data_IF_037234680767
#
_entry.id   IF_037234680767
#
_cell.length_a   1.000
_cell.length_b   1.000
_cell.length_c   1.000
_cell.angle_alpha   90.00
_cell.angle_beta   90.00
_cell.angle_gamma   90.00
#
_symmetry.space_group_name_H-M   'P 1'
#
loop_
_entity.id
_entity.type
_entity.pdbx_description
1 polymer ?
#
# COMPACT_ATOMS: atom_id res chain seq x y z
N UNK A 1 9.59 -2.29 8.66
CA UNK A 1 10.01 -2.28 7.27
C UNK A 1 10.05 -0.43 6.99
N UNK A 2 10.55 0.38 7.12
CA UNK A 2 10.66 1.30 6.41
C UNK A 2 9.30 1.95 5.64
N UNK A 3 8.03 2.09 6.35
CA UNK A 3 6.88 2.54 5.65
C UNK A 3 7.11 4.21 5.33
N UNK A 4 7.51 5.06 6.20
CA UNK A 4 7.70 6.04 6.17
C UNK A 4 8.71 6.85 5.17
N UNK A 5 9.86 5.94 5.55
CA UNK A 5 11.12 6.17 4.75
C UNK A 5 11.08 5.59 3.40
N UNK A 6 10.11 4.75 2.73
CA UNK A 6 9.31 4.59 1.22
C UNK A 6 8.48 5.76 0.92
N UNK A 7 7.46 5.97 1.72
CA UNK A 7 6.55 6.81 1.46
C UNK A 7 7.41 8.26 0.99
N UNK A 8 8.36 8.82 1.77
CA UNK A 8 9.48 9.82 1.38
C UNK A 8 9.75 9.69 0.27
N UNK A 9 10.45 8.60 -0.16
CA UNK A 9 11.13 8.77 -1.20
C UNK A 9 10.79 7.99 -1.92
N UNK A 10 8.71 8.40 -2.50
CA UNK A 10 8.05 7.74 -3.54
C UNK A 10 8.51 6.40 -3.54
N UNK A 11 8.81 5.19 -2.58
CA UNK A 11 9.93 4.13 -3.54
C UNK A 11 8.04 2.84 -3.65
N UNK A 12 6.82 3.27 -3.54
CA UNK A 12 5.88 2.48 -3.27
C UNK A 12 5.12 3.12 -4.89
N UNK A 13 4.89 3.01 -5.98
CA UNK A 13 3.88 3.65 -6.74
C UNK A 13 2.32 2.74 -6.69
N UNK A 14 1.30 3.60 -7.40
CA UNK A 14 -0.06 3.20 -7.96
C UNK A 14 -0.34 3.44 -9.12
N UNK A 15 -0.77 2.56 -9.43
CA UNK A 15 -0.63 2.71 -10.91
C UNK A 15 -2.27 1.59 -11.16
N UNK A 16 -2.81 2.45 -12.61
CA UNK A 16 -4.60 2.23 -12.75
C UNK A 16 -4.14 0.49 -12.87
N UNK A 17 -5.31 -0.30 -12.15
CA UNK A 17 -5.54 -1.55 -12.33
C UNK A 17 -6.22 -2.31 -13.73
N UNK A 18 -6.77 -1.06 -14.09
CA UNK A 18 -7.01 -1.22 -15.53
C UNK A 18 -7.50 0.10 -16.42
N UNK A 19 -7.70 -0.59 -17.65
CA UNK A 19 -7.72 0.90 -18.22
C UNK A 19 -9.27 1.78 -18.11
N UNK A 20 -9.04 3.61 -18.00
CA UNK A 20 -10.30 3.64 -17.76
C UNK A 20 -9.90 5.38 -18.40
N UNK A 21 -11.25 6.26 -17.93
CA UNK A 21 -11.24 8.01 -17.82
C UNK A 21 -10.96 7.95 -15.68
N UNK A 22 -9.99 9.10 -15.63
CA UNK A 22 -10.04 9.68 -14.44
C UNK A 22 -11.54 10.65 -14.20
N UNK A 23 -12.31 10.24 -13.24
CA UNK A 23 -13.15 10.77 -12.56
C UNK A 23 -13.11 11.47 -11.72
N UNK A 24 -12.37 11.73 -10.99
CA UNK A 24 -11.99 12.05 -9.67
C UNK A 24 -10.76 12.63 -9.47
N UNK A 25 -10.32 13.50 -8.98
CA UNK A 25 -8.86 14.10 -8.36
C UNK A 25 -8.94 14.70 -7.24
N UNK A 26 -8.08 14.63 -6.58
CA UNK A 26 -7.84 15.26 -5.04
C UNK A 26 -6.20 15.16 -4.64
N UNK A 27 -5.84 16.45 -4.25
CA UNK A 27 -4.28 16.71 -4.30
C UNK A 27 -3.99 17.44 -3.40
N UNK A 28 -2.96 17.83 -2.39
CA UNK A 28 -2.69 18.35 -1.46
C UNK A 28 -2.94 18.36 -0.44
N UNK A 29 -3.83 17.42 -0.19
CA UNK A 29 -4.01 17.42 1.41
C UNK A 29 -2.85 16.89 2.12
N UNK A 30 -2.97 16.68 3.65
CA UNK A 30 -2.01 16.22 4.89
C UNK A 30 -2.00 14.72 4.53
N UNK A 31 -0.80 14.51 4.15
CA UNK A 31 -0.25 12.87 3.87
C UNK A 31 0.67 12.01 5.19
N UNK A 32 0.62 12.75 6.09
CA UNK A 32 1.82 12.22 6.85
C UNK A 32 0.29 11.97 8.48
N UNK A 33 -0.24 11.42 8.24
CA UNK A 33 -1.73 11.10 9.41
C UNK A 33 -1.46 9.69 10.24
N UNK A 34 -1.66 9.87 11.20
CA UNK A 34 -1.41 8.69 12.01
C UNK A 34 -2.32 8.32 12.69
N UNK A 35 -3.49 8.59 12.76
CA UNK A 35 -4.82 8.50 13.53
C UNK A 35 -5.78 8.74 12.91
N UNK A 36 -6.92 7.97 13.15
CA UNK A 36 -8.14 8.60 12.68
C UNK A 36 -8.66 9.51 12.80
N UNK A 37 -9.63 10.11 11.74
CA UNK A 37 -10.08 11.34 11.90
C UNK A 37 -11.11 11.84 12.86
N UNK A 38 -11.41 12.52 13.71
CA UNK A 38 -13.38 12.60 14.46
C UNK A 38 -13.96 13.40 13.85
N UNK A 39 -13.42 14.04 12.34
CA UNK A 39 -14.32 14.80 11.50
C UNK A 39 -14.18 13.92 9.92
N UNK A 40 -14.74 14.53 8.84
CA UNK A 40 -14.31 13.86 7.42
C UNK A 40 -12.95 14.37 7.26
N UNK A 41 -11.90 14.22 7.06
CA UNK A 41 -10.77 14.71 6.80
C UNK A 41 -10.20 14.10 5.24
N UNK A 42 -10.28 15.27 4.74
CA UNK A 42 -9.85 15.29 3.13
C UNK A 42 -8.74 14.25 2.56
N UNK A 43 -8.40 13.47 1.50
CA UNK A 43 -7.34 12.52 1.03
C UNK A 43 -7.03 12.80 -0.23
N UNK A 44 -5.79 12.33 -0.61
CA UNK A 44 -5.12 12.59 -1.54
C UNK A 44 -6.04 11.75 -2.67
N UNK A 45 -6.36 11.30 -3.88
CA UNK A 45 -7.27 10.46 -4.30
C UNK A 45 -7.25 10.41 -5.83
N UNK A 46 -6.86 9.22 -6.48
CA UNK A 46 -7.92 9.14 -7.94
C UNK A 46 -8.69 8.04 -8.11
N UNK A 47 -9.99 8.58 -8.76
CA UNK A 47 -11.18 8.06 -8.93
C UNK A 47 -10.68 7.60 -10.30
N UNK A 48 -11.06 6.24 -11.01
CA UNK A 48 -10.62 6.03 -12.12
C UNK A 48 -12.69 5.01 -12.89
N UNK A 49 -13.25 5.49 -13.88
CA UNK A 49 -14.64 5.07 -14.48
C UNK A 49 -13.83 4.08 -15.39
N UNK A 50 -14.45 2.96 -15.53
CA UNK A 50 -13.67 1.92 -16.82
C UNK A 50 -14.83 1.89 -17.76
N UNK A 51 -14.67 1.25 -18.76
CA UNK A 51 -15.71 0.89 -20.33
C UNK A 51 -16.96 0.55 -19.36
N UNK A 52 -16.90 -0.60 -18.62
CA UNK A 52 -18.36 -1.15 -17.86
C UNK A 52 -19.17 -0.68 -17.10
N UNK A 53 -18.60 0.67 -17.11
CA UNK A 53 -19.14 1.65 -15.69
C UNK A 53 -18.96 1.31 -14.45
N UNK A 54 -17.92 0.34 -13.85
CA UNK A 54 -17.19 0.65 -13.00
C UNK A 54 -16.23 1.80 -12.93
N UNK A 55 -15.95 1.65 -11.24
CA UNK A 55 -15.56 2.90 -10.68
C UNK A 55 -14.18 2.53 -9.63
N UNK A 56 -13.04 2.78 -9.92
CA UNK A 56 -11.89 2.35 -8.90
C UNK A 56 -11.32 3.72 -8.23
N UNK A 57 -11.21 3.15 -6.75
CA UNK A 57 -10.79 4.62 -6.17
C UNK A 57 -9.22 3.86 -5.51
N UNK A 58 -8.45 4.77 -5.50
CA UNK A 58 -7.18 5.12 -5.29
C UNK A 58 -6.78 6.18 -4.18
N UNK A 59 -7.26 5.41 -2.94
CA UNK A 59 -6.64 6.87 -1.66
C UNK A 59 -5.76 6.58 -0.92
N UNK A 60 -6.28 7.82 0.56
CA UNK A 60 -4.15 8.02 0.89
C UNK A 60 -2.93 8.38 0.16
N UNK A 61 -2.79 8.32 -1.28
CA UNK A 61 -1.91 9.21 -1.85
C UNK A 61 -1.07 10.10 -0.85
N UNK A 62 0.25 9.84 -1.24
CA UNK A 62 1.13 11.26 -1.13
C UNK A 62 0.75 12.67 -1.67
N UNK A 63 1.03 13.45 -0.97
CA UNK A 63 0.73 14.60 -1.36
C UNK A 63 1.68 15.44 -2.91
N UNK A 64 1.04 15.88 -3.81
CA UNK A 64 2.11 16.17 -4.68
C UNK A 64 2.80 15.24 -5.74
N UNK A 65 1.97 13.99 -4.99
CA UNK A 65 2.91 12.48 -6.09
C UNK A 65 1.88 12.29 -6.94
N UNK A 66 0.77 12.88 -7.51
CA UNK A 66 -0.43 12.55 -8.30
C UNK A 66 0.17 12.43 -9.99
N UNK A 67 -0.74 11.60 -10.22
CA UNK A 67 -0.43 12.04 -11.88
C UNK A 67 -0.55 13.40 -12.79
N UNK A 68 -0.07 14.00 -13.37
CA UNK A 68 -0.09 15.15 -13.77
C UNK A 68 -1.29 15.43 -14.83
N UNK A 69 -2.13 13.91 -15.17
CA UNK A 69 -3.50 13.62 -16.13
C UNK A 69 -4.39 14.54 -14.92
N UNK A 70 -5.71 14.89 -15.63
CA UNK A 70 -6.82 16.17 -15.30
C UNK A 70 -7.74 14.80 -15.46
N UNK A 71 -9.12 15.16 -14.55
CA UNK A 71 -10.26 14.47 -14.85
C UNK A 71 -10.45 14.90 -16.40
N UNK A 72 -11.44 13.54 -16.50
CA UNK A 72 -11.57 13.65 -18.11
C UNK A 72 -10.88 12.67 -19.08
N UNK A 73 -9.62 12.72 -18.93
CA UNK A 73 -8.37 12.13 -19.43
C UNK A 73 -8.21 10.90 -18.99
N UNK A 74 -7.87 9.67 -20.23
CA UNK A 74 -7.70 8.33 -20.31
C UNK A 74 -6.18 8.18 -19.57
N UNK A 75 -6.41 6.63 -18.76
CA UNK A 75 -5.46 5.87 -18.21
C UNK A 75 -5.19 4.40 -18.58
N UNK A 76 -4.20 4.20 -19.33
CA UNK A 76 -4.10 2.82 -19.91
C UNK A 76 -3.96 1.83 -18.29
N UNK A 77 -4.07 0.85 -18.60
CA UNK A 77 -3.62 -0.44 -17.74
C UNK A 77 -2.14 -0.32 -17.16
N UNK A 78 -1.90 -0.21 -15.91
CA UNK A 78 -0.77 -0.03 -15.05
C UNK A 78 0.07 1.49 -15.56
N UNK A 79 -0.59 2.11 -15.75
CA UNK A 79 -0.30 3.66 -15.77
C UNK A 79 -0.40 4.11 -14.65
N UNK A 80 0.86 4.91 -14.34
CA UNK A 80 1.72 5.46 -12.88
C UNK A 80 -0.10 6.63 -12.30
N UNK A 81 -0.62 6.63 -11.49
CA UNK A 81 -1.59 7.73 -10.42
C UNK A 81 -0.96 8.15 -9.31
N UNK A 82 0.12 8.06 -8.42
CA UNK A 82 0.39 8.69 -7.82
C UNK A 82 1.47 7.45 -6.94
N UNK A 83 1.64 8.27 -5.72
CA UNK A 83 2.45 7.47 -4.82
C UNK A 83 1.85 7.06 -3.34
N UNK A 84 2.26 6.07 -2.43
CA UNK A 84 1.45 5.57 -1.23
C UNK A 84 1.58 6.77 -0.47
N UNK A 85 0.87 7.24 0.58
CA UNK A 85 1.08 8.36 1.24
C UNK A 85 -0.17 7.71 2.48
N UNK A 86 -0.23 8.61 3.39
CA UNK A 86 -1.42 8.59 4.52
C UNK A 86 -1.88 9.72 4.84
N UNK A 87 -2.95 10.08 3.53
CA UNK A 87 -3.60 11.08 3.62
C UNK A 87 -5.13 10.55 4.10
N UNK A 88 -5.49 11.53 4.74
CA UNK A 88 -7.11 11.37 5.49
C UNK A 88 -7.08 10.59 6.47
N UNK A 89 -8.04 10.25 6.55
CA UNK A 89 -8.60 9.12 7.53
C UNK A 89 -7.63 7.56 7.81
N UNK A 90 -6.44 8.29 7.75
CA UNK A 90 -5.08 7.21 7.96
C UNK A 90 -4.17 6.90 8.80
N UNK A 91 -3.86 5.98 9.26
CA UNK A 91 -3.07 5.61 10.55
C UNK A 91 -1.39 5.36 10.02
N UNK A 92 -1.40 4.70 8.74
CA UNK A 92 0.22 4.95 7.81
C UNK A 92 0.00 5.06 6.73
N UNK A 93 1.06 4.74 5.96
CA UNK A 93 1.22 4.84 4.82
C UNK A 93 0.90 3.52 4.25
N UNK A 94 -0.38 3.51 3.69
CA UNK A 94 -1.28 2.52 2.41
C UNK A 94 -1.59 3.02 1.30
N UNK A 95 -2.24 1.97 0.47
CA UNK A 95 -2.77 2.06 -0.64
C UNK A 95 -4.33 1.59 0.20
N UNK A 96 -5.46 2.75 -0.04
CA UNK A 96 -6.74 2.25 0.16
C UNK A 96 -7.67 2.06 -1.46
N UNK A 97 -7.94 0.71 -1.74
CA UNK A 97 -8.62 0.02 -3.05
C UNK A 97 -9.79 0.11 -2.89
N UNK A 98 -10.58 0.80 -3.43
CA UNK A 98 -12.38 -0.10 -3.67
C UNK A 98 -12.41 0.04 -5.37
N UNK A 99 -13.49 -1.32 -5.18
CA UNK A 99 -14.28 -1.03 -6.32
C UNK A 99 -15.75 -0.61 -6.26
N UNK A 100 -16.29 0.28 -7.45
CA UNK A 100 -18.14 0.16 -7.08
C UNK A 100 -18.49 -0.21 -8.58
N UNK A 101 -19.76 -0.88 -8.18
CA UNK A 101 -20.26 -1.38 -9.59
C UNK A 101 -20.70 0.20 -10.87
N UNK A 102 -20.60 1.47 -9.81
CA UNK A 102 -21.19 2.68 -10.84
C UNK A 102 -20.42 4.18 -10.08
N UNK A 103 -20.83 4.77 -10.99
CA UNK A 103 -20.34 6.14 -10.20
C UNK A 103 -20.88 6.69 -9.47
N UNK A 104 -22.46 6.31 -8.74
CA UNK A 104 -22.87 6.89 -7.54
C UNK A 104 -22.67 6.65 -5.96
N UNK A 105 -21.52 5.23 -6.47
CA UNK A 105 -20.88 5.03 -5.44
C UNK A 105 -21.70 4.12 -4.18
N UNK A 106 -22.75 3.50 -5.10
CA UNK A 106 -23.97 3.16 -4.06
C UNK A 106 -23.78 1.25 -3.77
N UNK A 107 -22.91 0.66 -4.35
CA UNK A 107 -22.41 -0.87 -4.69
C UNK A 107 -21.19 -0.66 -4.41
N UNK A 108 -20.49 -1.65 -3.52
CA UNK A 108 -18.84 -1.59 -3.01
C UNK A 108 -19.09 -3.34 -3.61
N UNK A 109 -17.62 -3.32 -4.29
CA UNK A 109 -17.30 -5.08 -4.36
C UNK A 109 -16.06 -5.41 -4.38
N UNK A 110 -16.06 -5.97 -4.13
CA UNK A 110 -14.48 -7.21 -3.75
C UNK A 110 -13.64 -7.80 -4.93
N UNK A 111 -13.09 -7.47 -6.30
CA UNK A 111 -12.76 -7.74 -7.47
C UNK A 111 -11.71 -9.10 -7.25
N UNK A 112 -11.40 -9.66 -5.69
CA UNK A 112 -10.97 -11.17 -5.28
C UNK A 112 -12.54 -11.69 -5.00
N UNK A 113 -12.29 -12.85 -5.56
CA UNK A 113 -13.20 -14.15 -5.34
C UNK A 113 -12.71 -15.31 -4.59
N UNK A 114 -13.12 -15.51 -3.21
CA UNK A 114 -12.55 -16.65 -2.42
C UNK A 114 -14.30 -16.84 -1.62
N UNK A 115 -13.95 -17.98 -0.91
CA UNK A 115 -15.20 -18.54 0.12
C UNK A 115 -15.69 -17.54 1.23
N UNK A 116 -14.53 -16.96 1.43
CA UNK A 116 -14.89 -15.75 2.88
C UNK A 116 -15.27 -14.19 2.30
N UNK A 117 -15.68 -13.86 0.73
CA UNK A 117 -16.07 -12.74 0.51
C UNK A 117 -17.51 -13.14 -0.13
N UNK A 118 -18.13 -12.29 0.92
CA UNK A 118 -19.60 -11.84 0.65
C UNK A 118 -19.58 -10.77 -0.46
N UNK A 119 -18.87 -9.62 -0.83
CA UNK A 119 -19.00 -9.16 -1.62
C UNK A 119 -18.72 -9.37 -3.29
N UNK A 120 -17.90 -10.72 -3.67
CA UNK A 120 -17.90 -11.06 -4.91
C UNK A 120 -18.82 -12.43 -4.84
N UNK A 121 -19.45 -12.77 -5.15
CA UNK A 121 -20.14 -14.34 -5.34
C UNK A 121 -20.07 -14.87 -6.30
N UNK A 122 -18.81 -14.18 -7.28
CA UNK A 122 -19.33 -14.56 -8.48
C UNK A 122 -17.59 -14.72 -8.65
N UNK A 123 -16.87 -14.44 -9.72
CA UNK A 123 -15.64 -14.76 -10.03
C UNK A 123 -14.96 -13.41 -10.04
N UNK A 124 -13.50 -14.18 -10.07
CA UNK A 124 -12.38 -13.25 -9.70
C UNK A 124 -12.27 -12.25 -10.73
N UNK A 125 -12.27 -10.92 -10.79
CA UNK A 125 -12.19 -10.13 -11.94
C UNK A 125 -10.52 -9.67 -11.96
N UNK A 126 -9.60 -10.29 -10.83
CA UNK A 126 -8.51 -10.32 -11.96
C UNK A 126 -7.89 -11.12 -13.06
N UNK A 127 -7.40 -10.59 -13.59
CA UNK A 127 -6.57 -11.52 -14.76
C UNK A 127 -5.81 -12.89 -14.46
N UNK A 128 -4.95 -12.58 -13.26
CA UNK A 128 -4.47 -13.42 -12.37
C UNK A 128 -4.74 -13.37 -10.72
N UNK A 129 -5.76 -14.60 -10.13
CA UNK A 129 -5.76 -13.56 -8.98
C UNK A 129 -5.00 -14.44 -8.39
N UNK A 130 -4.21 -14.00 -7.35
CA UNK A 130 -3.16 -14.59 -5.86
C UNK A 130 -3.84 -15.05 -4.81
N UNK A 131 -3.28 -16.05 -4.69
CA UNK A 131 -3.71 -16.33 -3.16
C UNK A 131 -4.01 -15.47 -1.81
N UNK A 132 -5.24 -15.00 -1.10
CA UNK A 132 -5.74 -14.21 -0.46
C UNK A 132 -4.33 -14.15 0.95
N UNK A 133 -3.87 -15.12 0.83
CA UNK A 133 -2.09 -14.83 2.04
C UNK A 133 -1.21 -15.90 1.23
N UNK A 134 0.02 -15.17 0.98
CA UNK A 134 1.09 -15.74 0.67
C UNK A 134 2.22 -15.07 1.81
N UNK A 135 2.20 -16.33 2.60
CA UNK A 135 3.50 -15.72 3.40
C UNK A 135 4.74 -16.07 3.11
N UNK A 136 5.35 -15.02 3.06
CA UNK A 136 6.56 -14.68 2.59
C UNK A 136 7.71 -14.01 3.45
N UNK A 137 8.98 -13.99 3.73
CA UNK A 137 9.81 -13.24 3.81
C UNK A 137 10.29 -11.89 2.98
N UNK A 138 9.84 -10.92 3.44
CA UNK A 138 10.64 -9.70 2.73
C UNK A 138 11.28 -9.29 2.49
N UNK A 139 12.26 -9.19 3.88
CA UNK A 139 13.25 -8.77 3.91
C UNK A 139 14.34 -9.49 5.25
N UNK A 140 15.30 -9.89 5.02
CA UNK A 140 16.41 -10.29 6.13
C UNK A 140 17.33 -9.05 6.22
N UNK A 141 17.47 -8.61 7.57
CA UNK A 141 18.92 -7.55 7.71
C UNK A 141 19.57 -7.69 8.88
N UNK A 142 20.45 -7.46 8.69
CA UNK A 142 21.92 -7.45 9.77
C UNK A 142 22.21 -6.06 10.25
N UNK A 143 22.32 -6.32 12.02
CA UNK A 143 22.39 -5.12 12.48
C UNK A 143 24.02 -4.90 13.37
N UNK A 144 24.55 -4.09 13.21
CA UNK A 144 25.22 -3.61 14.67
C UNK A 144 24.40 -3.18 15.74
N UNK A 145 23.55 -1.90 16.02
CA UNK A 145 22.48 -1.88 16.29
C UNK A 145 20.91 -2.34 16.36
N UNK A 146 20.37 -2.33 17.06
CA UNK A 146 18.90 -2.61 16.36
C UNK A 146 18.21 -1.51 15.88
N UNK A 147 17.64 -1.80 15.09
CA UNK A 147 16.16 -0.50 14.28
C UNK A 147 15.68 -0.25 15.50
N UNK A 148 15.57 1.13 15.23
CA UNK A 148 14.75 2.08 16.00
C UNK A 148 13.33 2.64 14.95
N UNK A 149 11.98 2.16 15.70
CA UNK A 149 11.26 2.81 15.06
C UNK A 149 10.69 3.94 16.05
N UNK A 150 10.61 5.44 15.32
CA UNK A 150 10.08 6.35 16.10
C UNK A 150 8.71 6.02 16.02
N UNK A 151 7.61 6.76 16.68
CA UNK A 151 6.18 7.76 16.47
C UNK A 151 6.39 8.12 15.51
N UNK A 152 4.80 7.35 14.97
CA UNK A 152 4.48 8.08 13.82
C UNK A 152 4.05 10.06 13.80
N UNK A 153 4.78 10.69 12.55
CA UNK A 153 5.12 10.20 11.03
C UNK A 153 6.51 9.77 11.28
N UNK A 154 7.60 9.88 12.16
CA UNK A 154 8.79 9.98 12.23
C UNK A 154 9.84 8.63 11.37
N UNK A 155 10.42 9.01 10.53
CA UNK A 155 11.14 7.90 9.93
C UNK A 155 11.50 6.53 10.66
N UNK A 156 11.70 5.83 10.40
CA UNK A 156 12.32 4.68 10.98
C UNK A 156 13.87 4.90 10.85
N UNK A 157 14.84 3.99 11.53
CA UNK A 157 16.14 4.35 11.28
C UNK A 157 16.72 2.83 11.27
N UNK A 158 17.04 2.36 10.68
CA UNK A 158 17.08 1.08 9.84
C UNK A 158 18.46 0.04 10.70
N UNK A 159 19.71 0.97 11.07
CA UNK A 159 20.99 0.48 11.38
C UNK A 159 21.27 -0.57 10.24
N UNK A 160 20.94 -0.77 9.30
CA UNK A 160 21.52 -1.65 8.21
C UNK A 160 22.91 -2.08 8.27
N UNK A 161 23.41 -3.04 8.28
CA UNK A 161 24.97 -3.36 8.24
C UNK A 161 25.67 -4.29 7.49
N UNK A 162 25.94 -4.87 6.56
CA UNK A 162 26.64 -5.89 6.39
C UNK A 162 28.05 -6.38 6.73
N UNK A 163 28.45 -5.30 7.40
CA UNK A 163 30.10 -5.40 7.48
C UNK A 163 30.43 -5.54 9.05
N UNK A 164 30.93 -6.83 9.77
CA UNK A 164 31.12 -6.95 10.88
C UNK A 164 32.48 -7.29 11.22
N UNK A 165 33.39 -6.74 11.97
CA UNK A 165 34.75 -6.81 12.68
C UNK A 165 34.34 -8.11 13.74
N UNK A 166 35.35 -8.41 14.28
CA UNK A 166 35.43 -9.38 14.95
C UNK A 166 34.63 -8.75 16.91
N UNK A 167 34.50 -9.43 17.46
CA UNK A 167 33.82 -8.48 18.33
C UNK A 167 31.99 -7.89 18.23
N UNK A 168 32.09 -7.37 16.99
CA UNK A 168 30.85 -6.73 16.85
C UNK A 168 29.88 -7.32 17.27
N UNK A 169 28.35 -7.09 17.87
CA UNK A 169 27.69 -7.73 18.20
C UNK A 169 26.56 -7.47 16.64
N UNK A 170 25.69 -9.00 16.48
CA UNK A 170 25.18 -8.90 15.42
C UNK A 170 23.74 -9.16 15.92
N UNK A 171 22.78 -8.46 15.12
CA UNK A 171 21.44 -8.14 15.60
C UNK A 171 20.89 -8.81 14.34
N UNK A 172 19.86 -9.42 13.91
CA UNK A 172 18.72 -9.74 13.23
C UNK A 172 17.89 -9.64 13.29
N UNK A 173 17.00 -8.81 12.05
CA UNK A 173 15.95 -8.30 11.79
C UNK A 173 15.18 -9.26 10.36
N UNK A 174 13.59 -10.23 10.47
CA UNK A 174 13.25 -10.73 9.60
C UNK A 174 11.67 -10.18 9.61
N UNK A 175 11.24 -9.65 8.20
CA UNK A 175 10.08 -9.17 7.95
C UNK A 175 9.30 -10.00 7.26
N UNK A 176 8.33 -10.13 7.87
CA UNK A 176 7.10 -11.48 7.33
C UNK A 176 6.07 -10.35 6.66
N UNK A 177 5.27 -10.99 5.93
CA UNK A 177 3.64 -10.42 5.64
C UNK A 177 2.88 -12.08 5.46
N UNK A 178 1.58 -12.04 5.60
CA UNK A 178 0.93 -12.66 5.81
C UNK A 178 1.11 -14.35 6.66
N UNK A 179 1.62 -13.65 7.46
CA UNK A 179 1.86 -15.14 8.07
C UNK A 179 0.93 -15.43 9.04
N UNK A 180 0.33 -16.93 8.95
CA UNK A 180 -0.89 -17.05 9.84
C UNK A 180 -0.42 -18.27 10.82
N UNK A 181 -1.59 -18.35 11.86
CA UNK A 181 -1.61 -18.88 12.76
C UNK A 181 -0.27 -20.42 12.64
N UNK A 182 0.14 -20.64 13.57
CA UNK A 182 0.92 -21.48 13.35
C UNK A 182 2.34 -22.01 12.72
N UNK A 183 2.48 -21.00 11.45
CA UNK A 183 3.68 -20.85 11.52
C UNK A 183 4.78 -20.64 12.37
N UNK A 184 6.07 -21.19 12.10
CA UNK A 184 7.09 -20.76 12.48
C UNK A 184 8.26 -20.77 11.44
N UNK A 185 9.38 -19.72 11.90
CA UNK A 185 10.70 -19.31 10.77
C UNK A 185 11.56 -19.98 11.99
N UNK A 186 12.61 -20.63 10.89
CA UNK A 186 14.06 -20.92 11.94
C UNK A 186 15.03 -19.78 10.95
N UNK A 187 15.57 -19.42 12.14
CA UNK A 187 16.98 -18.90 11.34
C UNK A 187 18.30 -19.68 11.96
N UNK A 188 19.14 -19.39 10.97
CA UNK A 188 20.56 -20.47 10.77
C UNK A 188 21.20 -19.58 9.96
N UNK A 189 22.89 -19.47 11.30
CA UNK A 189 23.38 -18.97 10.59
C UNK A 189 24.99 -19.75 10.73
N UNK A 190 25.30 -19.29 9.60
CA UNK A 190 26.65 -20.38 9.06
C UNK A 190 27.85 -19.31 9.19
N UNK A 191 28.89 -20.15 10.13
CA UNK A 191 30.56 -20.08 10.17
C UNK A 191 31.30 -19.91 8.94
#
# INVERSE_FOLDING_TARGET
PCTWQKMQRNAVQIVAAAPGTILYKSDGNSDQNCAFCSSSCNWNAVYVMHADGTVAWYGHMKSGSLTTKSVGQTVALGEYLGSVGSSGNSTAPHLHFEVYTNSSYTQLVDPWNGPCNAMNPGVSWWSSQQNYTVPTLNKLITHKTPPSYGYCPNTEIINECQNFASGDSLFLSTYYRDQISGQSATHTIYK
#
